data_IF_901471262024
#
_entry.id   IF_901471262024
#
_cell.length_a   1.000
_cell.length_b   1.000
_cell.length_c   1.000
_cell.angle_alpha   90.00
_cell.angle_beta   90.00
_cell.angle_gamma   90.00
#
_symmetry.space_group_name_H-M   'P 1'
#
loop_
_entity.id
_entity.type
_entity.pdbx_description
1 polymer ?
#
# COMPACT_ATOMS: atom_id res chain seq x y z
N UNK A 1 30.92 3.77 20.49
CA UNK A 1 30.58 4.33 19.16
C UNK A 1 30.05 3.27 18.29
N UNK A 2 29.17 2.07 18.81
CA UNK A 2 28.11 1.31 17.56
C UNK A 2 26.75 2.10 17.81
N UNK A 3 26.47 2.63 16.76
CA UNK A 3 24.88 2.76 16.58
C UNK A 3 24.50 1.51 16.10
N UNK A 4 23.50 0.87 16.85
CA UNK A 4 22.76 -0.01 16.40
C UNK A 4 21.56 0.26 15.56
N UNK A 5 21.54 -0.30 14.28
CA UNK A 5 20.32 0.49 12.51
C UNK A 5 19.03 -0.21 13.92
N UNK A 6 18.27 1.21 13.93
CA UNK A 6 16.86 1.44 14.17
C UNK A 6 16.26 0.17 13.57
N UNK A 7 15.63 -1.17 14.07
CA UNK A 7 14.95 -2.02 13.73
C UNK A 7 13.50 -1.09 13.87
N UNK A 8 12.22 -1.18 13.11
CA UNK A 8 10.96 -0.33 13.29
C UNK A 8 10.94 -1.56 13.79
N UNK A 9 10.36 -1.16 15.38
CA UNK A 9 9.52 -1.86 16.50
C UNK A 9 8.10 -2.47 15.83
N UNK A 10 8.28 -3.43 15.32
CA UNK A 10 7.14 -4.14 15.23
C UNK A 10 6.41 -4.68 16.30
N UNK A 11 5.63 -3.59 17.39
CA UNK A 11 5.01 -4.12 18.68
C UNK A 11 4.70 -5.51 18.53
N UNK A 12 5.26 -6.81 18.11
CA UNK A 12 4.78 -8.29 18.13
C UNK A 12 4.72 -9.26 19.29
N UNK A 13 4.29 -8.57 20.15
CA UNK A 13 3.72 -9.54 20.80
C UNK A 13 2.66 -8.51 22.10
N UNK A 14 1.79 -8.59 22.36
CA UNK A 14 0.84 -9.05 23.18
C UNK A 14 -0.98 -8.98 22.68
N UNK A 15 -1.38 -9.83 22.89
CA UNK A 15 -2.78 -10.31 23.26
C UNK A 15 -4.10 -10.09 22.00
N UNK A 16 -3.93 -10.83 21.03
CA UNK A 16 -4.86 -11.10 20.18
C UNK A 16 -5.68 -12.05 20.50
N UNK A 17 -6.58 -11.61 20.89
CA UNK A 17 -8.15 -12.09 21.55
C UNK A 17 -9.37 -11.75 21.61
N UNK A 18 -9.39 -10.49 21.42
CA UNK A 18 -10.61 -9.49 20.98
C UNK A 18 -10.59 -8.68 20.22
N UNK A 19 -11.50 -9.05 19.10
CA UNK A 19 -12.49 -8.41 18.40
C UNK A 19 -11.86 -8.97 16.59
N UNK A 20 -12.18 -10.42 16.45
CA UNK A 20 -11.75 -10.63 15.32
C UNK A 20 -13.06 -10.76 14.16
N UNK A 21 -13.21 -9.57 13.28
CA UNK A 21 -14.16 -9.22 12.33
C UNK A 21 -13.96 -10.33 11.56
N UNK A 22 -14.84 -11.21 10.43
CA UNK A 22 -14.93 -12.13 10.02
C UNK A 22 -13.99 -11.77 8.72
N UNK A 23 -12.92 -12.28 8.30
CA UNK A 23 -11.81 -11.53 7.20
C UNK A 23 -10.69 -12.35 6.83
N UNK A 24 -10.07 -12.24 7.69
CA UNK A 24 -8.46 -12.75 7.38
C UNK A 24 -7.89 -12.54 9.07
N UNK A 25 -6.84 -13.63 9.28
CA UNK A 25 -6.35 -13.28 10.87
C UNK A 25 -4.54 -13.46 10.23
N UNK A 26 -3.85 -12.55 11.20
CA UNK A 26 -2.67 -12.90 11.34
C UNK A 26 -2.07 -13.84 11.53
N UNK A 27 -2.37 -15.00 11.88
CA UNK A 27 -1.84 -15.72 11.85
C UNK A 27 -1.13 -16.39 9.85
N UNK A 28 -2.64 -16.19 9.11
CA UNK A 28 -2.81 -16.57 7.84
C UNK A 28 -1.84 -15.99 6.96
N UNK A 29 -1.33 -14.89 7.42
CA UNK A 29 -0.41 -13.74 6.63
C UNK A 29 1.11 -14.20 7.18
N UNK A 30 1.23 -14.60 8.21
CA UNK A 30 2.88 -15.43 8.33
C UNK A 30 3.14 -16.17 7.37
N UNK A 31 4.68 -15.46 6.82
CA UNK A 31 5.15 -16.66 5.90
C UNK A 31 5.40 -15.86 3.96
N UNK A 32 4.23 -14.58 4.16
CA UNK A 32 3.71 -14.15 2.62
C UNK A 32 5.28 -13.56 2.90
N UNK A 33 5.58 -13.15 1.44
CA UNK A 33 7.40 -12.36 1.38
C UNK A 33 6.89 -10.78 1.02
N UNK A 34 5.71 -10.52 1.31
CA UNK A 34 5.37 -9.08 0.75
C UNK A 34 5.88 -7.86 2.03
N UNK A 35 6.53 -6.84 1.90
CA UNK A 35 6.72 -5.72 2.66
C UNK A 35 5.58 -5.36 3.51
N UNK A 36 4.43 -5.02 2.21
CA UNK A 36 3.26 -4.99 2.87
C UNK A 36 2.71 -5.75 3.95
N UNK A 37 3.46 -7.07 4.84
CA UNK A 37 2.75 -7.93 4.86
C UNK A 37 3.77 -8.03 6.29
N UNK A 38 4.97 -7.35 6.28
CA UNK A 38 5.89 -7.43 7.26
C UNK A 38 5.85 -7.37 8.84
N UNK A 39 4.64 -6.21 9.04
CA UNK A 39 4.19 -5.64 10.06
C UNK A 39 3.15 -5.23 10.08
N UNK A 40 1.78 -6.11 9.91
CA UNK A 40 0.58 -5.34 9.57
C UNK A 40 -0.25 -5.31 10.95
N UNK A 41 -0.88 -4.03 11.05
CA UNK A 41 -2.05 -3.62 11.66
C UNK A 41 -2.85 -4.22 11.64
N UNK A 42 -4.14 -4.67 12.37
CA UNK A 42 -5.56 -4.99 12.45
C UNK A 42 -5.99 -3.75 11.89
N UNK A 43 -6.10 -2.50 11.77
CA UNK A 43 -6.68 -1.48 11.03
C UNK A 43 -6.23 -1.63 9.44
N UNK A 44 -5.15 -1.55 9.48
CA UNK A 44 -4.61 -2.34 7.74
C UNK A 44 -5.46 -3.01 7.10
N UNK A 45 -5.39 -4.22 7.97
CA UNK A 45 -5.74 -5.31 7.23
C UNK A 45 -7.33 -5.41 7.43
N UNK A 46 -8.13 -4.45 7.84
CA UNK A 46 -9.42 -4.57 8.05
C UNK A 46 -9.98 -3.48 7.03
N UNK A 47 -8.75 -2.69 6.77
CA UNK A 47 -9.04 -1.57 5.01
C UNK A 47 -8.72 -2.61 3.78
N UNK A 48 -8.01 -3.68 4.51
CA UNK A 48 -7.53 -4.36 2.95
C UNK A 48 -9.06 -5.04 2.51
N UNK A 49 -9.35 -5.53 3.81
CA UNK A 49 -11.08 -6.64 3.51
C UNK A 49 -11.65 -5.68 3.50
N UNK A 50 -12.15 -4.40 3.56
CA UNK A 50 -13.31 -3.68 3.32
C UNK A 50 -13.01 -2.85 1.81
N UNK A 51 -12.03 -2.59 1.48
CA UNK A 51 -11.50 -1.98 0.30
C UNK A 51 -11.24 -3.20 -0.79
N UNK A 52 -11.48 -4.20 -0.47
CA UNK A 52 -11.09 -5.71 -1.82
C UNK A 52 -12.23 -5.37 -2.51
N UNK A 53 -12.30 -4.75 -3.37
CA UNK A 53 -12.63 -4.87 -4.89
C UNK A 53 -13.36 -5.87 -5.99
N UNK A 54 -13.11 -7.00 -5.96
CA UNK A 54 -13.18 -7.93 -6.24
C UNK A 54 -14.17 -8.93 -5.68
N UNK A 55 -15.00 -8.01 -4.93
CA UNK A 55 -16.01 -9.22 -4.10
C UNK A 55 -17.55 -7.87 -4.78
N UNK A 56 -18.56 -8.64 -4.64
CA UNK A 56 -19.48 -8.20 -5.22
C UNK A 56 -20.26 -7.38 -4.66
N UNK A 57 -19.94 -7.09 -3.17
CA UNK A 57 -20.32 -5.52 -2.79
C UNK A 57 -19.04 -5.11 -1.74
N UNK A 58 -18.50 -4.81 -2.61
CA UNK A 58 -16.97 -3.93 -2.35
C UNK A 58 -17.10 -2.27 -1.85
N UNK A 59 -17.57 -2.03 -0.74
CA UNK A 59 -18.11 -1.00 0.18
C UNK A 59 -19.12 -0.83 0.63
N UNK A 60 -20.08 -2.00 0.67
CA UNK A 60 -20.96 -2.36 1.91
C UNK A 60 -20.56 -2.15 3.39
N UNK A 61 -21.58 -1.76 4.37
CA UNK A 61 -21.15 -1.64 5.61
C UNK A 61 -20.78 -3.07 6.15
N UNK A 62 -21.92 -4.20 5.60
CA UNK A 62 -22.09 -5.73 6.04
C UNK A 62 -20.74 -6.32 5.20
N UNK A 63 -19.90 -6.89 5.21
CA UNK A 63 -19.08 -8.14 4.11
C UNK A 63 -19.60 -9.26 4.49
N UNK A 64 -20.91 -9.84 4.56
CA UNK A 64 -21.23 -10.47 4.77
C UNK A 64 -21.21 -11.64 3.59
N UNK A 65 -20.77 -10.83 2.33
CA UNK A 65 -20.20 -11.99 1.29
C UNK A 65 -18.77 -12.31 1.15
N UNK A 66 -17.45 -11.94 2.10
CA UNK A 66 -16.16 -12.24 1.53
C UNK A 66 -16.12 -14.14 1.87
N UNK A 67 -16.05 -14.61 0.58
CA UNK A 67 -16.60 -16.03 0.69
C UNK A 67 -15.15 -16.55 0.84
N UNK A 68 -14.83 -17.98 0.85
CA UNK A 68 -13.48 -18.38 0.87
C UNK A 68 -12.49 -18.75 -0.39
N UNK A 69 -13.21 -18.53 -1.35
CA UNK A 69 -12.42 -18.41 -2.88
C UNK A 69 -12.18 -16.87 -2.82
N UNK A 70 -13.34 -15.61 -2.22
CA UNK A 70 -12.56 -14.26 -2.12
C UNK A 70 -10.95 -14.26 -1.05
N UNK A 71 -11.12 -14.66 0.00
CA UNK A 71 -10.03 -14.84 0.82
C UNK A 71 -8.97 -15.41 0.02
N UNK A 72 -8.97 -16.83 -0.62
CA UNK A 72 -7.95 -17.31 -1.67
C UNK A 72 -7.25 -16.34 -2.33
N UNK A 73 -8.42 -15.90 -3.15
CA UNK A 73 -7.99 -14.96 -4.19
C UNK A 73 -6.72 -13.84 -3.69
N UNK A 74 -7.73 -13.53 -2.36
CA UNK A 74 -6.90 -12.24 -1.73
C UNK A 74 -5.25 -12.84 -1.76
N UNK A 75 -5.50 -13.96 -0.80
CA UNK A 75 -4.04 -14.24 -0.21
C UNK A 75 -3.14 -14.51 -1.26
N UNK A 76 -3.79 -15.41 -2.24
CA UNK A 76 -2.68 -15.27 -3.55
C UNK A 76 -2.49 -14.12 -4.22
N UNK A 77 -3.12 -12.96 -4.37
CA UNK A 77 -2.53 -11.75 -4.67
C UNK A 77 -1.78 -11.55 -4.04
N UNK A 78 -1.77 -10.83 -2.36
CA UNK A 78 -0.84 -10.74 -1.41
C UNK A 78 0.49 -11.70 -1.60
N UNK A 79 0.25 -13.19 -1.83
CA UNK A 79 1.43 -13.54 -2.05
C UNK A 79 2.59 -13.57 -3.24
N UNK A 80 1.75 -13.37 -4.27
CA UNK A 80 2.40 -13.12 -5.86
C UNK A 80 2.75 -11.62 -5.92
N UNK A 81 1.94 -10.91 -5.80
CA UNK A 81 2.08 -9.07 -5.80
C UNK A 81 1.21 -8.72 -5.73
N UNK A 82 1.82 -7.49 -3.81
CA UNK A 82 0.43 -6.75 -3.69
C UNK A 82 0.50 -5.10 -3.72
N UNK A 83 0.96 -5.51 -4.96
CA UNK A 83 0.77 -3.64 -5.92
C UNK A 83 -0.74 -3.70 -6.20
N UNK A 84 -1.45 -4.66 -7.13
CA UNK A 84 -2.78 -4.50 -7.28
C UNK A 84 -3.84 -4.32 -5.87
N UNK A 85 -3.15 -4.58 -4.18
CA UNK A 85 -3.78 -4.34 -3.18
C UNK A 85 -3.99 -3.16 -2.92
N UNK A 86 -2.83 -2.39 -2.71
CA UNK A 86 -2.30 -1.54 -2.28
C UNK A 86 -3.38 0.31 -3.32
N UNK A 87 -3.33 -0.75 -4.87
CA UNK A 87 -4.21 0.77 -5.87
C UNK A 87 -5.74 0.52 -5.45
N UNK A 88 -5.85 -0.70 -4.76
CA UNK A 88 -7.04 -0.77 -3.99
C UNK A 88 -7.83 0.09 -2.68
N UNK A 89 -6.75 -0.11 -1.62
CA UNK A 89 -6.75 0.37 -0.47
C UNK A 89 -6.44 1.60 -0.54
N UNK A 90 -5.86 2.42 -1.87
CA UNK A 90 -5.19 3.30 -1.39
C UNK A 90 -5.66 4.36 -2.81
N UNK A 91 -7.17 4.78 -3.13
CA UNK A 91 -6.83 4.88 -4.26
C UNK A 91 -6.80 6.25 -4.67
N UNK A 92 -6.11 6.64 -5.89
CA UNK A 92 -5.88 7.91 -6.66
C UNK A 92 -6.96 9.04 -6.44
N UNK A 93 -8.49 8.09 -6.53
CA UNK A 93 -9.37 9.48 -5.88
C UNK A 93 -9.71 9.96 -4.99
N UNK A 94 -9.14 9.10 -3.45
CA UNK A 94 -8.95 10.02 -2.23
C UNK A 94 -7.66 10.63 -2.24
N UNK A 95 -6.85 11.37 -2.90
CA UNK A 95 -5.31 11.69 -3.00
C UNK A 95 -4.30 11.35 -3.14
N UNK A 96 -4.36 9.96 -3.18
CA UNK A 96 -3.19 9.45 -3.12
C UNK A 96 -2.53 9.20 -4.60
N UNK A 97 -1.20 9.50 -4.21
CA UNK A 97 -0.27 9.31 -5.65
C UNK A 97 -0.16 7.61 -6.36
N UNK A 98 -1.21 7.08 -6.58
CA UNK A 98 -1.13 5.97 -6.93
C UNK A 98 -2.34 5.67 -8.39
N UNK A 99 -2.00 5.28 -9.14
CA UNK A 99 -2.70 4.83 -10.47
C UNK A 99 -3.93 4.26 -9.85
N UNK A 100 -5.52 4.64 -11.14
CA UNK A 100 -6.51 3.89 -11.11
C UNK A 100 -6.83 2.68 -11.25
N UNK A 101 -7.08 1.41 -10.43
CA UNK A 101 -7.18 0.38 -10.71
C UNK A 101 -8.62 0.57 -11.07
N UNK A 102 -8.53 -0.25 -12.38
CA UNK A 102 -9.35 -0.77 -13.12
C UNK A 102 -10.20 -1.54 -13.33
N UNK A 103 -9.28 -3.02 -12.35
CA UNK A 103 -10.05 -4.72 -12.35
C UNK A 103 -8.75 -5.43 -12.17
N UNK A 104 -8.30 -6.95 -12.31
CA UNK A 104 -8.02 -7.99 -12.47
C UNK A 104 -9.02 -9.12 -13.12
N UNK A 105 -7.93 -10.24 -13.69
CA UNK A 105 -7.93 -11.46 -13.97
C UNK A 105 -7.07 -12.07 -14.03
N UNK A 106 -7.30 -13.42 -12.58
CA UNK A 106 -5.91 -14.06 -12.18
C UNK A 106 -5.09 -13.39 -11.51
N UNK A 107 -3.72 -13.61 -12.54
CA UNK A 107 -2.27 -12.39 -11.66
C UNK A 107 -2.55 -11.59 -12.47
N UNK A 108 -3.30 -11.04 -13.63
CA UNK A 108 -2.95 -9.90 -14.54
C UNK A 108 -3.97 -8.66 -14.17
N UNK A 109 -3.56 -7.46 -13.93
CA UNK A 109 -4.80 -6.59 -13.78
C UNK A 109 -4.53 -5.10 -14.28
N UNK A 110 -5.23 -4.60 -14.24
CA UNK A 110 -5.64 -3.19 -15.55
C UNK A 110 -5.34 -1.73 -14.36
N UNK A 111 -4.46 -1.02 -14.67
CA UNK A 111 -4.85 0.39 -13.96
C UNK A 111 -4.91 1.84 -14.92
N UNK A 112 -5.27 2.79 -14.57
CA UNK A 112 -4.71 3.64 -15.99
C UNK A 112 -3.78 3.85 -16.36
N UNK A 113 -3.42 4.11 -17.92
CA UNK A 113 -1.97 4.47 -18.42
C UNK A 113 -1.36 5.29 -18.09
N UNK A 114 0.43 5.13 -17.75
CA UNK A 114 1.30 6.39 -17.55
C UNK A 114 2.68 5.92 -18.21
N UNK A 115 3.43 6.83 -18.19
CA UNK A 115 4.89 7.10 -19.20
C UNK A 115 5.62 6.74 -17.99
N UNK A 116 6.79 5.55 -17.93
CA UNK A 116 7.53 5.84 -17.27
C UNK A 116 8.21 6.91 -16.86
N UNK A 117 9.39 7.07 -15.47
CA UNK A 117 9.77 8.50 -15.18
C UNK A 117 11.17 8.22 -16.07
N UNK A 118 12.05 7.08 -16.73
CA UNK A 118 13.12 7.38 -17.23
C UNK A 118 12.50 7.66 -18.35
N UNK A 119 11.52 8.15 -19.58
CA UNK A 119 11.33 8.71 -20.69
C UNK A 119 11.70 10.52 -20.09
N UNK A 120 11.80 10.39 -18.96
CA UNK A 120 11.87 11.88 -18.84
C UNK A 120 13.24 12.45 -18.20
N UNK A 121 14.31 11.46 -18.83
CA UNK A 121 15.70 11.58 -18.20
C UNK A 121 16.40 12.51 -19.14
N UNK A 122 15.83 12.89 -20.22
CA UNK A 122 16.08 13.93 -21.40
C UNK A 122 15.20 15.53 -21.56
N UNK A 123 14.53 15.12 -20.56
CA UNK A 123 13.40 16.34 -20.51
C UNK A 123 13.90 17.73 -20.30
N UNK A 124 13.57 18.81 -21.07
CA UNK A 124 14.25 20.17 -20.53
C UNK A 124 14.26 20.62 -18.81
N UNK A 125 15.06 21.34 -18.11
CA UNK A 125 15.72 21.11 -17.00
C UNK A 125 14.34 21.89 -16.33
N UNK A 126 13.30 22.85 -16.39
CA UNK A 126 11.94 23.07 -16.11
C UNK A 126 11.27 22.01 -15.84
N UNK A 127 11.42 21.50 -16.81
CA UNK A 127 10.17 19.95 -16.59
C UNK A 127 11.07 19.17 -15.42
N UNK A 128 12.02 18.98 -15.71
CA UNK A 128 12.79 18.50 -14.70
C UNK A 128 13.12 18.84 -13.39
N UNK A 129 13.12 20.07 -12.91
CA UNK A 129 13.02 20.78 -12.06
C UNK A 129 11.21 20.22 -11.47
N UNK A 130 10.74 20.58 -12.11
CA UNK A 130 9.08 20.42 -11.95
C UNK A 130 8.85 18.88 -10.77
N UNK A 131 9.41 17.41 -11.87
CA UNK A 131 8.98 16.13 -11.80
C UNK A 131 9.86 16.06 -10.43
N UNK A 132 11.20 16.52 -9.83
CA UNK A 132 11.31 16.70 -8.91
C UNK A 132 10.97 17.10 -8.15
N UNK A 133 10.04 18.57 -7.90
CA UNK A 133 9.95 18.85 -7.16
C UNK A 133 8.38 18.34 -6.74
N UNK A 134 7.40 17.52 -7.49
CA UNK A 134 6.54 16.43 -7.17
C UNK A 134 7.19 15.47 -6.98
N UNK A 135 8.02 14.73 -6.91
CA UNK A 135 8.19 13.45 -6.03
C UNK A 135 8.37 13.85 -4.97
N UNK A 136 9.56 15.24 -4.48
CA UNK A 136 9.32 15.79 -3.04
C UNK A 136 8.12 15.31 -2.49
N UNK A 137 7.12 15.73 -3.01
CA UNK A 137 5.29 15.70 -2.38
C UNK A 137 4.88 14.66 -2.30
N UNK A 138 5.46 13.78 -3.09
CA UNK A 138 4.77 12.23 -3.33
C UNK A 138 5.38 11.49 -2.03
N UNK A 139 6.85 11.59 -1.73
CA UNK A 139 7.33 11.13 -0.26
C UNK A 139 6.92 11.79 0.84
N UNK A 140 6.71 13.37 0.41
CA UNK A 140 5.92 13.75 1.90
C UNK A 140 4.87 13.38 2.10
N UNK A 141 3.87 12.79 1.38
CA UNK A 141 2.16 12.05 1.22
C UNK A 141 2.85 10.93 1.52
N UNK A 142 3.83 10.12 1.54
CA UNK A 142 3.88 8.78 1.84
C UNK A 142 4.48 8.74 3.80
N UNK A 143 4.82 10.23 3.83
CA UNK A 143 5.45 10.25 4.94
C UNK A 143 4.58 10.52 6.51
N UNK A 144 3.46 11.67 5.70
CA UNK A 144 2.71 12.56 6.59
C UNK A 144 1.14 12.37 5.57
N UNK A 145 0.22 11.79 6.36
CA UNK A 145 -0.96 11.42 5.46
C UNK A 145 -1.92 11.52 6.61
N UNK A 146 -3.39 11.78 6.34
CA UNK A 146 -4.77 11.36 7.18
C UNK A 146 -4.88 10.61 7.76
N UNK A 147 -4.45 9.46 7.33
CA UNK A 147 -4.59 8.32 7.74
C UNK A 147 -3.88 7.84 8.91
N UNK A 148 -2.78 8.50 9.01
CA UNK A 148 -1.54 8.04 10.38
C UNK A 148 -1.06 6.75 9.41
N UNK A 149 -0.70 6.76 8.65
CA UNK A 149 0.40 5.13 7.83
C UNK A 149 1.73 6.01 7.57
N UNK A 150 2.66 5.54 7.73
CA UNK A 150 3.76 5.91 7.16
C UNK A 150 4.12 4.69 6.02
N UNK A 151 4.53 4.83 5.22
CA UNK A 151 4.67 4.03 3.79
C UNK A 151 6.44 4.37 3.75
N UNK A 152 6.92 2.83 3.17
CA UNK A 152 8.50 2.45 2.89
C UNK A 152 8.41 2.31 2.02
N UNK A 153 10.03 2.16 1.19
CA UNK A 153 10.27 1.55 -0.02
C UNK A 153 11.50 0.43 0.15
N UNK A 154 11.44 -0.59 0.13
CA UNK A 154 11.92 -1.95 0.68
C UNK A 154 13.43 -1.35 -0.72
N UNK A 155 13.22 -1.27 -1.93
CA UNK A 155 13.96 -0.64 -2.93
C UNK A 155 12.89 0.58 -3.89
N UNK A 156 14.25 1.44 -4.27
CA UNK A 156 13.81 2.63 -5.02
C UNK A 156 14.29 2.58 -6.17
N UNK A 157 13.68 2.40 -7.43
CA UNK A 157 13.95 2.66 -9.33
C UNK A 157 13.54 3.73 -9.81
N UNK A 158 13.94 4.27 -10.92
CA UNK A 158 12.93 5.54 -11.83
C UNK A 158 11.58 4.35 -12.51
N UNK A 159 11.50 3.36 -12.61
CA UNK A 159 10.34 2.53 -12.78
C UNK A 159 9.43 2.59 -11.86
N UNK A 160 9.64 1.93 -10.67
CA UNK A 160 8.63 2.49 -9.66
C UNK A 160 7.61 4.13 -9.75
N UNK A 161 8.33 4.98 -10.91
CA UNK A 161 7.38 6.03 -10.73
C UNK A 161 6.97 6.34 -11.86
N UNK A 162 6.31 7.18 -12.19
CA UNK A 162 5.54 7.45 -14.08
C UNK A 162 5.29 8.68 -14.08
N UNK A 163 4.30 8.99 -14.75
CA UNK A 163 3.95 10.71 -15.41
C UNK A 163 2.93 10.10 -16.15
N UNK A 164 1.45 10.66 -15.43
CA UNK A 164 0.39 10.73 -15.99
C UNK A 164 0.03 11.51 -17.29
N UNK A 165 -0.56 11.57 -18.34
CA UNK A 165 -0.75 12.34 -19.58
C UNK A 165 -1.11 14.05 -19.01
N UNK A 166 -1.49 13.91 -17.53
CA UNK A 166 -1.55 15.35 -17.43
C UNK A 166 -0.47 15.64 -16.57
N UNK A 167 1.03 15.44 -16.75
CA UNK A 167 1.99 15.94 -15.94
C UNK A 167 2.33 15.50 -14.69
N UNK A 168 1.46 14.85 -14.14
CA UNK A 168 1.33 14.25 -12.61
C UNK A 168 2.39 13.28 -12.51
N UNK A 169 2.95 13.09 -11.56
CA UNK A 169 3.91 12.24 -10.90
C UNK A 169 3.33 10.98 -9.35
N UNK A 170 3.69 10.11 -10.20
CA UNK A 170 2.98 9.11 -9.48
C UNK A 170 3.79 8.10 -8.95
N UNK A 171 3.58 6.80 -8.14
CA UNK A 171 3.92 5.96 -7.86
C UNK A 171 3.40 4.66 -8.87
N UNK A 172 3.90 4.13 -9.67
CA UNK A 172 4.03 3.44 -10.70
C UNK A 172 3.96 1.49 -10.18
N UNK A 173 4.68 1.68 -9.65
CA UNK A 173 5.14 0.12 -9.05
C UNK A 173 4.78 0.45 -7.63
N UNK A 174 4.13 -0.48 -6.55
CA UNK A 174 3.76 -0.23 -5.15
C UNK A 174 4.55 -1.95 -4.75
N UNK A 175 4.76 -2.56 -5.63
CA UNK A 175 5.22 -4.07 -4.72
C UNK A 175 6.39 -4.09 -3.68
N UNK A 176 7.02 -2.81 -3.70
CA UNK A 176 8.02 -3.12 -2.86
C UNK A 176 7.72 -1.76 -1.66
N UNK A 177 6.12 -1.71 -1.61
CA UNK A 177 5.93 -0.40 -0.88
C UNK A 177 5.30 -1.33 0.47
N UNK A 178 6.71 -1.16 1.80
CA UNK A 178 5.83 -1.57 3.18
C UNK A 178 5.58 -0.19 3.75
N UNK A 179 4.34 -0.55 4.83
CA UNK A 179 3.42 0.45 5.23
C UNK A 179 3.62 -0.05 6.99
N UNK A 180 3.48 1.14 7.54
CA UNK A 180 3.68 1.52 9.03
C UNK A 180 2.35 2.12 9.69
N UNK A 181 1.54 1.89 10.54
CA UNK A 181 0.28 2.04 11.15
C UNK A 181 1.22 3.34 12.50
N UNK A 182 0.80 4.00 12.49
CA UNK A 182 1.58 5.10 13.60
C UNK A 182 0.77 5.12 14.52
N UNK A 183 -0.93 5.14 14.02
CA UNK A 183 -2.07 5.06 15.38
C UNK A 183 -2.01 3.96 16.59
N UNK A 184 -1.86 2.66 15.82
CA UNK A 184 -1.45 2.01 17.09
C UNK A 184 -0.45 2.06 17.72
N UNK A 185 1.15 2.65 17.43
CA UNK A 185 2.16 2.67 18.05
C UNK A 185 1.65 4.35 18.98
N UNK A 186 1.06 5.09 19.06
CA UNK A 186 0.95 6.70 19.46
C UNK A 186 -0.40 5.50 20.97
N UNK A 187 -1.18 4.97 20.79
CA UNK A 187 -2.35 4.04 21.93
C UNK A 187 -1.14 3.82 23.13
N UNK A 188 0.75 3.40 23.24
CA UNK A 188 0.62 2.67 23.67
C UNK A 188 2.43 3.41 24.03
N UNK A 189 2.27 4.78 24.20
CA UNK A 189 3.08 6.01 24.82
C UNK A 189 3.34 6.01 26.22
N UNK A 190 4.03 6.23 26.80
CA UNK A 190 4.55 5.85 28.15
C UNK A 190 3.82 6.89 29.21
N UNK A 191 2.53 6.00 29.94
CA UNK A 191 2.15 6.64 30.90
C UNK A 191 3.34 7.15 32.46
#
# INVERSE_FOLDING_TARGET
MTSSPAEPVCALHKNLTSFSPPGISLTWLQGLPSPFLRCPSQRLLDRVVRRYAEVADAGSIFMDHFTDRDKLRLLYTLAVNAHPIFLQIFPGAEGWPLPKYLGSCGRFFVSTSTRPLQEFYGAPPDEAADLAYQLLGVLESLRSNDLNYFFYFTHVDAAMFGIFSNGHLFIRDASALGVIDKQEGTQHGPG
#
